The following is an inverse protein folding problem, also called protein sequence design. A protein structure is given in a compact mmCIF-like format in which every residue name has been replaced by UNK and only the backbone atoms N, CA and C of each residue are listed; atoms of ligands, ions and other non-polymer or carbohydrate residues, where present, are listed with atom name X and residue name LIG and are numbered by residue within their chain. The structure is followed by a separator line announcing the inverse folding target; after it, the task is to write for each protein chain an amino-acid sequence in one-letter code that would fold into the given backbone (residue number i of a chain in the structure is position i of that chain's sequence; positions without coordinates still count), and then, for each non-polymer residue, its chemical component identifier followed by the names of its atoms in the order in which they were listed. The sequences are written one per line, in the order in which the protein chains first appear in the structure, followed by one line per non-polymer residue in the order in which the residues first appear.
data_IF_114621961989
#
_entry.id   IF_114621961989
#
_cell.length_a   1.000
_cell.length_b   1.000
_cell.length_c   1.000
_cell.angle_alpha   90.00
_cell.angle_beta   90.00
_cell.angle_gamma   90.00
#
_symmetry.space_group_name_H-M   'P 1'
#
loop_
_entity.id
_entity.type
_entity.pdbx_description
1 polymer ?
#
# COMPACT_ATOMS: atom_id res chain seq x y z
N UNK A 1 0.99 -3.56 -11.84
CA UNK A 1 -0.10 -3.25 -11.70
C UNK A 1 0.17 -1.48 -11.86
N UNK A 2 0.84 -0.42 -10.96
CA UNK A 2 0.58 0.97 -11.01
C UNK A 2 1.48 1.32 -12.51
N UNK A 3 2.10 0.95 -12.98
CA UNK A 3 2.41 1.13 -14.32
C UNK A 3 1.30 1.09 -15.54
N UNK A 4 0.60 0.29 -15.11
CA UNK A 4 -0.73 0.18 -16.18
C UNK A 4 -1.92 0.63 -15.87
N UNK A 5 -1.95 1.57 -14.43
CA UNK A 5 -2.93 2.69 -14.38
C UNK A 5 -2.29 4.15 -14.41
N UNK A 6 -0.96 4.21 -14.50
CA UNK A 6 -0.80 5.47 -15.24
C UNK A 6 -0.47 5.42 -16.33
N UNK A 7 -0.60 4.26 -17.57
CA UNK A 7 -0.88 4.28 -19.05
C UNK A 7 -2.05 4.46 -19.44
N UNK A 8 -2.94 4.90 -18.52
CA UNK A 8 -4.35 4.76 -18.67
C UNK A 8 -4.60 6.55 -18.37
N UNK A 9 -3.99 7.16 -17.47
CA UNK A 9 -3.62 8.46 -17.22
C UNK A 9 -5.03 9.24 -16.56
N UNK A 10 -5.27 10.64 -18.03
CA UNK A 10 -5.97 11.11 -17.75
C UNK A 10 -7.62 10.80 -19.11
N UNK A 11 -6.82 9.77 -19.61
CA UNK A 11 -8.04 9.10 -20.25
C UNK A 11 -9.53 8.28 -19.98
N UNK A 12 -9.68 7.64 -18.93
CA UNK A 12 -10.46 7.05 -18.03
C UNK A 12 -10.55 7.44 -16.28
N UNK A 13 -11.69 8.06 -16.24
CA UNK A 13 -11.87 8.67 -14.99
C UNK A 13 -11.43 7.84 -13.83
N UNK A 14 -10.86 8.23 -12.22
CA UNK A 14 -10.57 7.49 -11.46
C UNK A 14 -10.87 6.29 -11.14
N UNK A 15 -12.26 7.15 -10.86
CA UNK A 15 -13.41 5.88 -10.21
C UNK A 15 -13.57 4.92 -11.20
N UNK A 16 -13.64 4.99 -12.13
CA UNK A 16 -13.79 3.64 -13.19
C UNK A 16 -12.78 2.70 -13.30
N UNK A 17 -11.55 3.19 -12.89
CA UNK A 17 -10.33 2.13 -12.63
C UNK A 17 -10.59 1.88 -11.44
N UNK A 18 -11.15 2.54 -10.23
CA UNK A 18 -11.24 1.77 -9.12
C UNK A 18 -11.89 0.36 -8.86
N UNK A 19 -13.22 0.67 -9.99
CA UNK A 19 -14.10 0.00 -10.14
C UNK A 19 -13.44 -1.38 -11.04
N UNK A 20 -13.26 -1.40 -12.17
CA UNK A 20 -12.85 -2.55 -12.50
C UNK A 20 -11.77 -3.14 -12.07
N UNK A 21 -10.71 -2.44 -10.94
CA UNK A 21 -9.61 -2.84 -10.55
C UNK A 21 -10.04 -3.71 -9.17
N UNK A 22 -11.16 -3.62 -8.39
CA UNK A 22 -11.91 -4.07 -7.49
C UNK A 22 -12.79 -5.38 -7.70
N UNK A 23 -13.79 -4.68 -8.90
CA UNK A 23 -14.60 -5.99 -9.15
C UNK A 23 -13.56 -7.00 -9.85
N UNK A 24 -12.75 -6.86 -11.14
CA UNK A 24 -11.84 -8.20 -11.13
C UNK A 24 -11.21 -8.86 -10.20
N UNK A 25 -10.80 -7.90 -9.17
CA UNK A 25 -9.51 -8.48 -8.11
C UNK A 25 -10.56 -9.37 -7.27
N UNK A 26 -12.17 -9.54 -7.20
CA UNK A 26 -12.42 -10.39 -6.40
C UNK A 26 -12.41 -11.82 -7.20
N UNK A 27 -12.90 -11.66 -8.42
CA UNK A 27 -12.77 -13.36 -9.45
C UNK A 27 -11.71 -14.22 -9.19
N UNK A 28 -10.40 -14.11 -8.39
CA UNK A 28 -9.68 -15.15 -8.01
C UNK A 28 -9.64 -15.43 -6.96
N UNK A 29 -10.88 -14.93 -5.69
CA UNK A 29 -10.76 -15.44 -4.94
C UNK A 29 -12.26 -16.38 -4.59
N UNK A 30 -13.18 -15.07 -5.49
CA UNK A 30 -14.52 -16.25 -6.00
C UNK A 30 -14.24 -17.64 -7.03
N UNK A 31 -13.23 -17.25 -7.74
CA UNK A 31 -12.77 -19.13 -8.13
C UNK A 31 -12.14 -19.88 -7.42
N UNK A 32 -10.96 -19.46 -6.98
CA UNK A 32 -10.05 -20.19 -6.00
C UNK A 32 -10.83 -20.99 -5.13
N UNK A 33 -12.20 -20.25 -4.22
CA UNK A 33 -13.03 -20.45 -3.49
C UNK A 33 -13.63 -21.12 -3.72
N UNK A 34 -14.25 -21.50 -5.27
CA UNK A 34 -15.43 -22.17 -5.55
C UNK A 34 -14.98 -23.54 -6.09
N UNK A 35 -14.02 -23.31 -6.67
CA UNK A 35 -13.23 -24.67 -7.04
C UNK A 35 -12.88 -25.80 -5.94
N UNK A 36 -12.21 -24.60 -4.25
CA UNK A 36 -12.31 -25.86 -3.18
C UNK A 36 -13.74 -26.13 -2.46
N UNK A 37 -14.70 -25.95 -3.51
CA UNK A 37 -16.44 -25.82 -2.74
C UNK A 37 -16.50 -25.07 -0.95
N UNK A 38 -15.26 -24.21 -0.65
CA UNK A 38 -15.10 -23.64 0.43
C UNK A 38 -15.22 -21.92 0.46
N UNK A 39 -16.64 -21.66 -0.79
CA UNK A 39 -16.91 -20.25 -1.04
C UNK A 39 -17.54 -19.86 0.28
N UNK A 40 -18.40 -20.74 0.56
CA UNK A 40 -19.33 -19.78 2.19
C UNK A 40 -18.52 -19.91 3.13
N UNK A 41 -17.57 -20.78 3.56
CA UNK A 41 -16.63 -20.29 4.84
C UNK A 41 -15.54 -18.91 4.56
N UNK A 42 -15.24 -19.01 3.04
CA UNK A 42 -14.51 -17.83 2.37
C UNK A 42 -15.43 -16.76 2.42
N UNK A 43 -16.35 -16.54 2.12
CA UNK A 43 -16.82 -15.03 2.18
C UNK A 43 -18.20 -14.58 3.84
N UNK A 44 -17.83 -15.71 4.64
CA UNK A 44 -18.61 -15.34 5.85
C UNK A 44 -17.81 -14.43 6.30
N UNK A 45 -18.52 -13.47 7.37
CA UNK A 45 -17.73 -12.50 8.48
C UNK A 45 -18.73 -12.28 9.13
N UNK A 46 -17.76 -12.09 10.45
CA UNK A 46 -18.17 -11.71 11.82
C UNK A 46 -19.06 -10.16 11.94
N UNK A 47 -17.50 -9.23 11.59
CA UNK A 47 -17.27 -8.27 11.67
C UNK A 47 -17.47 -7.12 10.84
N UNK A 48 -19.16 -6.43 10.17
CA UNK A 48 -19.11 -6.33 8.81
C UNK A 48 -18.86 -4.41 8.86
N UNK A 49 -18.74 -4.43 10.01
CA UNK A 49 -18.67 -3.02 10.49
C UNK A 49 -17.20 -2.79 10.05
N UNK A 50 -16.75 -3.66 10.60
CA UNK A 50 -14.98 -3.75 10.79
C UNK A 50 -14.37 -3.70 9.18
N UNK A 51 -15.23 -4.78 8.66
CA UNK A 51 -14.55 -4.20 6.64
C UNK A 51 -15.28 -2.89 6.53
N UNK A 52 -16.12 -2.47 6.69
CA UNK A 52 -16.56 -1.50 6.10
C UNK A 52 -15.69 -0.17 6.20
N UNK A 53 -15.04 0.06 7.96
CA UNK A 53 -14.00 0.70 8.45
C UNK A 53 -12.67 0.38 7.51
N UNK A 54 -12.35 -0.29 7.22
CA UNK A 54 -11.21 -1.01 6.41
C UNK A 54 -11.36 -0.79 4.67
N UNK A 55 -12.62 -1.16 4.21
CA UNK A 55 -12.92 -0.76 3.02
C UNK A 55 -13.04 1.07 2.71
N UNK A 56 -13.38 1.61 3.91
CA UNK A 56 -13.06 2.98 3.49
C UNK A 56 -11.46 3.44 3.03
N UNK A 57 -10.93 3.58 4.51
CA UNK A 57 -9.52 3.59 4.60
C UNK A 57 -9.18 2.98 3.08
N UNK A 58 -9.17 1.99 2.68
CA UNK A 58 -8.59 1.22 1.68
C UNK A 58 -8.88 1.70 0.54
N UNK A 59 -10.27 2.17 0.26
CA UNK A 59 -10.96 2.59 -1.05
C UNK A 59 -10.09 4.26 -1.05
N UNK A 60 -10.16 5.06 -0.19
CA UNK A 60 -9.92 6.35 -0.14
C UNK A 60 -7.98 6.55 -0.40
N UNK A 61 -7.56 5.36 0.16
CA UNK A 61 -5.91 5.30 -0.33
C UNK A 61 -5.75 4.97 -1.40
N UNK A 62 -6.78 4.22 -2.67
CA UNK A 62 -6.88 3.88 -3.55
C UNK A 62 -6.94 4.92 -4.54
N UNK A 63 -8.02 5.70 -4.40
CA UNK A 63 -8.10 7.01 -5.19
C UNK A 63 -7.06 8.20 -5.18
N UNK A 64 -6.98 8.26 -3.37
CA UNK A 64 -5.71 9.06 -3.82
C UNK A 64 -3.79 8.99 -3.88
N UNK A 65 -3.67 7.47 -4.12
CA UNK A 65 -3.22 6.87 -4.65
C UNK A 65 -3.28 6.84 -6.23
N UNK A 66 -4.31 6.69 -6.93
CA UNK A 66 -4.19 6.86 -8.47
C UNK A 66 -4.34 8.12 -8.91
N UNK A 67 -4.86 9.31 -7.72
CA UNK A 67 -4.96 10.64 -8.24
C UNK A 67 -2.89 11.35 -8.30
N UNK A 68 -2.06 10.43 -7.23
CA UNK A 68 -1.29 10.86 -7.55
C UNK A 68 -0.36 10.37 -8.54
N UNK A 69 -0.57 9.37 -8.73
CA UNK A 69 0.02 8.16 -10.82
C UNK A 69 -0.63 9.18 -11.30
N UNK A 70 -1.71 9.53 -11.76
CA UNK A 70 -2.01 10.60 -12.92
C UNK A 70 -1.29 12.05 -12.75
N UNK A 71 -0.75 12.46 -11.64
CA UNK A 71 0.05 13.84 -12.07
C UNK A 71 1.48 13.46 -11.60
N UNK A 72 1.88 12.49 -11.14
CA UNK A 72 3.25 12.07 -10.79
C UNK A 72 4.28 11.02 -11.37
N UNK A 73 5.25 10.94 -11.49
CA UNK A 73 6.29 10.01 -11.74
C UNK A 73 5.87 8.90 -10.91
N UNK A 74 5.57 7.49 -11.71
CA UNK A 74 5.24 6.34 -11.09
C UNK A 74 6.54 5.58 -10.05
N UNK A 75 7.73 6.63 -10.01
CA UNK A 75 8.55 6.51 -8.99
C UNK A 75 8.35 7.21 -7.78
N UNK A 76 8.14 8.40 -8.56
CA UNK A 76 7.81 9.72 -7.06
C UNK A 76 6.99 9.08 -6.04
N UNK A 77 5.66 8.74 -6.51
CA UNK A 77 4.27 8.10 -6.39
C UNK A 77 4.99 7.09 -5.03
N UNK A 78 5.68 6.06 -5.83
CA UNK A 78 6.53 4.64 -5.20
C UNK A 78 6.92 5.02 -3.89
N UNK A 79 7.58 6.30 -4.34
CA UNK A 79 8.74 6.56 -3.01
C UNK A 79 8.20 6.81 -1.88
N UNK A 80 7.35 7.82 -1.82
CA UNK A 80 6.47 8.46 -0.78
C UNK A 80 5.68 7.96 -0.61
N UNK A 81 4.67 6.44 -0.91
CA UNK A 81 3.90 5.82 -0.58
C UNK A 81 5.04 4.45 0.47
N UNK A 82 6.08 4.61 0.44
CA UNK A 82 6.97 4.01 1.62
C UNK A 82 7.13 5.02 3.12
N UNK A 83 6.55 5.80 2.86
CA UNK A 83 6.11 6.32 4.17
C UNK A 83 5.05 5.73 4.86
N UNK A 84 4.25 4.71 4.59
CA UNK A 84 3.17 4.21 4.82
C UNK A 84 3.89 3.43 6.04
N UNK A 85 4.87 2.36 5.95
CA UNK A 85 5.27 1.96 6.60
C UNK A 85 5.61 2.51 8.41
N UNK A 86 6.07 3.66 8.44
CA UNK A 86 6.56 4.56 9.32
C UNK A 86 5.56 4.79 9.69
N UNK A 87 4.21 5.49 8.90
CA UNK A 87 2.86 5.69 9.51
C UNK A 87 2.38 4.68 10.36
N UNK A 88 2.30 3.42 9.73
CA UNK A 88 1.39 2.27 10.46
C UNK A 88 2.75 2.32 11.92
N UNK A 89 3.84 2.67 12.64
CA UNK A 89 4.54 2.56 13.88
C UNK A 89 3.81 3.20 14.53
N UNK A 90 3.58 4.57 13.94
CA UNK A 90 3.28 5.95 14.88
C UNK A 90 1.79 5.24 15.36
N UNK A 91 0.86 5.06 14.48
CA UNK A 91 -0.44 4.41 14.14
C UNK A 91 -1.01 2.97 14.95
N UNK A 92 0.11 2.39 15.07
CA UNK A 92 -0.06 1.15 15.97
C UNK A 92 0.50 1.59 17.58
N UNK A 93 1.17 2.30 17.71
CA UNK A 93 1.80 2.66 19.12
C UNK A 93 0.48 3.85 19.84
N UNK A 94 -0.26 4.76 18.84
CA UNK A 94 -1.60 5.63 19.33
C UNK A 94 -2.53 4.58 19.84
N UNK A 95 -2.81 4.02 18.47
CA UNK A 95 -4.21 3.36 18.29
C UNK A 95 -4.54 1.76 18.85
N UNK A 96 -3.19 1.26 18.77
CA UNK A 96 -3.48 -0.33 19.43
C UNK A 96 -2.59 -0.29 20.96
N UNK A 97 -2.21 0.94 21.34
CA UNK A 97 -1.27 1.15 22.71
C UNK A 97 -0.25 0.02 22.79
N UNK A 98 0.52 -0.09 21.73
CA UNK A 98 1.94 -1.29 21.62
C UNK A 98 2.71 -0.11 21.86
N UNK A 99 3.55 -0.97 22.92
CA UNK A 99 5.05 0.33 23.71
C UNK A 99 6.10 -0.39 22.63
N UNK A 100 6.21 1.30 21.64
CA UNK A 100 6.85 1.08 20.71
C UNK A 100 8.37 1.87 21.48
N UNK A 101 9.54 0.92 21.15
CA UNK A 101 11.10 1.26 21.34
C UNK A 101 11.67 2.62 20.78
N UNK A 102 12.49 3.42 21.47
CA UNK A 102 12.93 4.14 21.13
C UNK A 102 13.90 4.42 19.56
N UNK A 103 14.26 3.05 19.05
CA UNK A 103 14.91 2.84 18.16
C UNK A 103 13.72 2.56 16.79
N UNK A 104 12.12 2.46 17.10
CA UNK A 104 11.24 2.61 15.98
C UNK A 104 11.15 4.25 16.14
N UNK A 105 10.64 4.91 16.89
CA UNK A 105 10.98 6.69 16.72
C UNK A 105 11.56 7.01 16.40
N UNK A 106 13.00 7.13 16.46
CA UNK A 106 14.52 7.06 15.49
C UNK A 106 14.30 7.17 13.99
N UNK A 107 13.93 5.95 13.63
CA UNK A 107 13.55 5.64 12.39
C UNK A 107 12.42 6.17 11.46
N UNK A 108 11.36 6.48 12.32
CA UNK A 108 10.15 6.95 12.06
C UNK A 108 10.47 8.65 11.72
N UNK A 109 11.20 9.38 12.87
CA UNK A 109 11.84 10.77 12.34
C UNK A 109 12.87 10.66 11.32
N UNK A 110 13.73 10.05 11.20
CA UNK A 110 14.35 10.19 9.82
C UNK A 110 13.85 9.52 8.52
N UNK A 111 12.89 8.63 8.31
CA UNK A 111 12.21 8.23 7.58
C UNK A 111 11.08 9.72 7.07
N UNK A 112 10.79 10.31 8.07
CA UNK A 112 9.67 11.47 8.16
C UNK A 112 10.69 12.86 6.90
N UNK A 113 12.05 12.55 7.39
CA UNK A 113 12.62 13.76 7.18
C UNK A 113 13.03 13.16 5.67
N UNK A 114 13.47 11.82 4.95
CA UNK A 114 12.98 11.36 3.93
C UNK A 114 11.93 11.48 3.12
N UNK A 115 10.79 11.40 3.33
CA UNK A 115 9.69 11.82 2.82
C UNK A 115 9.46 13.37 2.46
N UNK A 116 10.53 14.05 3.69
CA UNK A 116 9.99 15.80 3.14
C UNK A 116 10.99 15.91 2.58
N UNK A 117 12.15 15.32 1.96
CA UNK A 117 13.20 15.77 1.18
C UNK A 117 12.67 15.36 0.06
N UNK A 118 11.90 13.78 -0.41
CA UNK A 118 11.04 13.74 -1.45
C UNK A 118 10.11 15.01 -2.08
N UNK A 119 9.42 15.41 -1.16
CA UNK A 119 8.23 16.84 -1.21
C UNK A 119 8.69 18.00 -1.78
N UNK A 120 10.17 18.33 -1.82
CA UNK A 120 10.91 19.40 -1.81
C UNK A 120 10.40 19.87 -2.90
N UNK A 121 11.10 19.16 -4.27
CA UNK A 121 10.63 19.64 -5.26
C UNK A 121 9.67 19.84 -6.00
N UNK A 122 8.22 19.30 -5.39
CA UNK A 122 7.09 19.47 -5.59
C UNK A 122 6.25 20.66 -4.46
N UNK A 123 6.52 20.96 -3.54
CA UNK A 123 6.04 21.95 -2.68
C UNK A 123 7.21 23.46 -2.98
N UNK A 124 7.83 23.90 -3.51
CA UNK A 124 9.07 25.13 -4.00
C UNK A 124 7.83 25.99 -4.23
N UNK A 125 7.58 26.70 -3.54
CA UNK A 125 6.58 27.68 -3.75
C UNK A 125 7.27 28.78 -4.14
N UNK A 126 7.93 29.13 -5.09
CA UNK A 126 8.66 29.72 -5.88
C UNK A 126 8.25 30.21 -7.63
N UNK A 127 7.88 28.87 -8.20
CA UNK A 127 7.60 28.98 -9.57
C UNK A 127 6.37 29.06 -9.83
N UNK A 128 5.56 29.96 -10.38
CA UNK A 128 3.94 30.50 -10.64
C UNK A 128 3.95 29.36 -12.03
N UNK A 129 3.77 28.37 -12.18
CA UNK A 129 3.94 27.81 -13.47
C UNK A 129 2.25 26.65 -12.86
N UNK A 130 1.38 26.64 -13.67
CA UNK A 130 0.23 25.42 -13.77
C UNK A 130 0.46 24.22 -13.36
N UNK A 131 1.55 23.80 -13.83
CA UNK A 131 2.34 22.48 -13.46
C UNK A 131 2.89 22.28 -12.37
N UNK A 132 3.43 23.12 -11.41
CA UNK A 132 3.61 23.13 -10.23
C UNK A 132 2.39 22.95 -9.28
N UNK A 133 1.26 23.30 -9.69
CA UNK A 133 -0.28 23.09 -8.84
C UNK A 133 -0.35 21.27 -8.63
N UNK A 134 -0.16 20.92 -9.89
CA UNK A 134 -0.82 19.74 -10.54
C UNK A 134 0.28 18.74 -9.71
N UNK A 135 1.79 18.81 -9.69
CA UNK A 135 2.23 17.68 -9.20
C UNK A 135 2.44 17.98 -7.30
N UNK A 136 2.36 19.24 -6.86
CA UNK A 136 1.70 19.52 -5.41
C UNK A 136 0.93 18.79 -5.20
N UNK A 137 -0.42 18.87 -5.84
CA UNK A 137 -1.79 17.67 -4.92
C UNK A 137 -1.22 16.48 -5.57
N UNK A 138 -0.53 16.03 -6.41
CA UNK A 138 -0.37 14.82 -6.73
C UNK A 138 0.58 14.45 -5.06
N UNK A 139 1.55 14.94 -5.47
CA UNK A 139 2.36 15.00 -3.88
C UNK A 139 1.58 14.49 -2.59
N UNK A 140 0.79 15.48 -2.54
CA UNK A 140 -0.06 15.98 -1.41
C UNK A 140 -1.10 14.40 -1.21
N UNK A 141 -1.96 13.73 -2.46
CA UNK A 141 -2.58 12.88 -2.51
C UNK A 141 -1.99 11.39 -2.33
N UNK A 142 -0.28 11.74 -2.72
CA UNK A 142 0.42 10.22 -2.49
C UNK A 142 0.76 10.25 -0.76
N UNK A 143 1.42 11.29 -0.30
CA UNK A 143 1.43 11.54 1.18
C UNK A 143 0.30 10.71 1.94
N UNK A 144 -1.00 11.79 1.60
CA UNK A 144 -2.42 11.30 2.42
C UNK A 144 -2.44 9.31 2.20
N UNK A 145 -2.48 9.10 1.16
CA UNK A 145 -2.57 7.74 0.28
C UNK A 145 -1.92 7.09 1.65
N UNK A 146 -0.35 7.17 1.94
CA UNK A 146 0.31 6.33 2.66
C UNK A 146 -0.55 6.59 4.02
N UNK A 147 -0.58 7.53 4.65
CA UNK A 147 -1.35 7.73 5.88
C UNK A 147 -2.69 6.68 5.64
N UNK A 148 -3.69 6.84 4.89
CA UNK A 148 -4.76 5.82 4.75
C UNK A 148 -4.17 4.53 4.61
N UNK A 149 -3.27 3.94 4.18
CA UNK A 149 -3.09 2.42 3.46
C UNK A 149 -2.48 2.40 5.13
N UNK A 150 -1.90 3.20 5.91
CA UNK A 150 -0.90 2.74 7.35
C UNK A 150 -2.41 2.31 7.97
N UNK A 151 -3.75 3.13 8.00
CA UNK A 151 -4.60 3.03 8.71
C UNK A 151 -5.43 1.35 8.51
N UNK A 152 -5.51 1.62 6.63
CA UNK A 152 -6.19 -0.21 6.49
C UNK A 152 -5.36 -1.00 6.91
N UNK A 153 -4.06 -0.91 6.90
CA UNK A 153 -2.97 -2.13 7.87
C UNK A 153 -3.39 -2.38 9.27
N UNK A 154 -3.93 -1.34 9.78
CA UNK A 154 -3.77 -1.57 11.33
C UNK A 154 -5.28 -2.21 11.56
N UNK A 155 -6.31 -1.78 10.66
CA UNK A 155 -7.84 -2.17 10.66
C UNK A 155 -7.30 -3.45 10.33
N UNK A 156 -6.57 -3.99 9.04
CA UNK A 156 -6.62 -5.20 8.94
C UNK A 156 -6.43 -6.14 10.16
N UNK A 157 -4.79 -5.98 10.62
CA UNK A 157 -4.79 -6.48 11.73
C UNK A 157 -5.75 -6.88 12.81
N UNK A 158 -6.09 -6.05 13.25
CA UNK A 158 -7.91 -6.00 13.95
C UNK A 158 -8.81 -7.21 13.43
N UNK A 159 -8.90 -7.37 12.50
CA UNK A 159 -9.50 -8.09 11.62
C UNK A 159 -9.06 -9.07 11.52
N UNK A 160 -8.01 -9.63 11.45
CA UNK A 160 -7.15 -11.09 11.23
C UNK A 160 -7.09 -11.73 12.51
N UNK A 161 -7.97 -11.42 13.09
CA UNK A 161 -7.90 -11.85 14.70
C UNK A 161 -9.40 -12.90 14.53
N UNK A 162 -10.46 -12.79 13.75
CA UNK A 162 -11.94 -12.89 13.94
C UNK A 162 -11.81 -13.03 12.36
N UNK A 163 -11.52 -12.96 11.33
CA UNK A 163 -11.62 -12.99 10.26
C UNK A 163 -11.02 -13.85 9.10
N UNK A 164 -11.36 -14.59 8.05
CA UNK A 164 -10.28 -15.00 7.37
C UNK A 164 -9.60 -13.82 6.45
N UNK A 165 -8.67 -14.45 5.77
CA UNK A 165 -8.22 -13.65 5.03
C UNK A 165 -8.86 -13.33 3.52
N UNK A 166 -9.24 -14.44 3.41
CA UNK A 166 -10.13 -14.72 1.90
C UNK A 166 -11.32 -13.50 2.36
N UNK A 167 -12.11 -13.40 3.19
CA UNK A 167 -13.29 -12.97 3.58
C UNK A 167 -12.80 -11.08 3.51
N UNK A 168 -11.54 -10.82 4.27
CA UNK A 168 -11.03 -9.59 4.20
C UNK A 168 -10.88 -9.03 2.67
N UNK A 169 -10.13 -9.75 1.72
CA UNK A 169 -9.98 -9.55 0.53
C UNK A 169 -11.46 -9.11 -0.48
N UNK A 170 -12.00 -10.08 -0.37
CA UNK A 170 -13.52 -9.85 -0.49
C UNK A 170 -14.16 -9.04 -0.34
N UNK A 171 -14.63 -8.59 0.73
CA UNK A 171 -15.36 -7.37 1.17
C UNK A 171 -14.58 -6.17 0.94
N UNK A 172 -13.30 -5.93 0.96
CA UNK A 172 -12.28 -4.67 0.21
C UNK A 172 -12.96 -4.58 -0.89
N UNK A 173 -12.32 -5.44 -1.81
CA UNK A 173 -12.82 -5.59 -3.39
C UNK A 173 -14.28 -5.26 -3.21
N UNK A 174 -15.51 -5.85 -3.34
CA UNK A 174 -17.24 -5.32 -3.22
C UNK A 174 -16.83 -3.81 -3.05
N UNK A 175 -16.35 -3.79 -1.42
CA UNK A 175 -16.74 -2.42 -0.54
C UNK A 175 -16.00 -0.92 -1.79
N UNK A 176 -14.47 -1.20 -2.56
CA UNK A 176 -14.16 -0.91 -3.06
C UNK A 176 -15.05 -0.67 -5.03
N UNK A 177 -15.59 -1.44 -4.98
CA UNK A 177 -16.29 -1.69 -6.76
C UNK A 177 -17.52 -1.11 -6.28
N UNK A 178 -18.24 -0.95 -5.57
CA UNK A 178 -19.52 -0.22 -5.31
C UNK A 178 -19.30 1.18 -4.28
N UNK A 179 -18.21 1.61 -4.36
CA UNK A 179 -17.54 2.69 -4.22
C UNK A 179 -16.93 3.45 -5.09
N UNK A 180 -16.68 2.57 -6.43
CA UNK A 180 -16.35 3.25 -7.76
C UNK A 180 -17.47 3.06 -8.29
N UNK A 181 -18.02 2.22 -8.32
CA UNK A 181 -19.52 2.48 -8.86
C UNK A 181 -20.74 3.58 -8.54
N UNK A 182 -20.74 4.24 -7.59
CA UNK A 182 -21.17 5.08 -7.03
C UNK A 182 -20.51 6.72 -7.81
N UNK A 183 -19.59 6.34 -8.55
CA UNK A 183 -18.80 7.34 -9.33
C UNK A 183 -19.31 7.57 -10.75
N UNK A 184 -20.28 6.26 -11.14
CA UNK A 184 -20.46 6.60 -12.22
C UNK A 184 -21.43 7.73 -12.98
N UNK A 185 -22.45 8.24 -11.79
CA UNK A 185 -23.17 9.58 -12.65
C UNK A 185 -21.89 10.89 -12.76
N UNK A 186 -20.36 10.83 -12.30
CA UNK A 186 -19.41 12.02 -12.83
C UNK A 186 -19.25 11.51 -13.89
N UNK A 187 -19.63 11.15 -14.90
CA UNK A 187 -18.79 10.66 -16.52
C UNK A 187 -17.46 9.64 -16.58
N UNK A 188 -18.01 8.38 -16.55
CA UNK A 188 -17.50 7.58 -17.25
C UNK A 188 -17.81 7.70 -18.31
N UNK A 189 -16.65 7.11 -18.96
CA UNK A 189 -16.09 6.58 -20.80
C UNK A 189 -16.10 5.48 -20.85
N UNK A 190 -16.97 5.19 -22.47
CA UNK A 190 -17.13 3.97 -22.40
C UNK A 190 -15.81 3.61 -23.22
N UNK A 191 -14.84 2.65 -22.12
CA UNK A 191 -13.74 2.08 -22.93
C UNK A 191 -13.46 1.71 -23.74
N UNK A 192 -12.78 1.61 -24.48
CA UNK A 192 -11.66 0.95 -25.62
C UNK A 192 -11.54 -0.14 -25.61
N UNK A 193 -11.29 -1.03 -26.78
CA UNK A 193 -10.78 -2.22 -25.97
C UNK A 193 -9.52 -2.74 -25.19
N UNK A 194 -8.66 -1.67 -26.03
CA UNK A 194 -7.59 -1.38 -25.66
C UNK A 194 -7.22 -1.19 -23.83
N UNK A 195 -7.90 -0.19 -23.68
CA UNK A 195 -8.30 0.17 -21.86
C UNK A 195 -8.81 -0.93 -21.18
N UNK A 196 -9.96 -1.41 -21.93
CA UNK A 196 -11.27 -2.45 -21.38
C UNK A 196 -10.12 -3.42 -20.79
N UNK A 197 -9.34 -3.84 -21.87
CA UNK A 197 -8.32 -4.97 -21.62
C UNK A 197 -7.10 -4.57 -20.57
N UNK A 198 -6.59 -3.49 -20.25
CA UNK A 198 -5.84 -2.98 -19.36
C UNK A 198 -6.36 -3.14 -17.95
N UNK A 199 -7.26 -2.69 -18.07
CA UNK A 199 -8.81 -2.37 -16.91
C UNK A 199 -8.95 -3.50 -16.13
N UNK A 200 -9.43 -4.86 -17.34
CA UNK A 200 -9.16 -6.51 -16.50
C UNK A 200 -7.71 -6.65 -15.88
N UNK A 201 -7.22 -6.65 -16.56
CA UNK A 201 -5.20 -6.93 -16.42
C UNK A 201 -5.09 -6.06 -15.21
N UNK A 202 -5.54 -5.18 -14.54
CA UNK A 202 -5.07 -4.47 -13.27
C UNK A 202 -5.59 -4.75 -12.11
N UNK A 203 -7.11 -5.37 -12.18
CA UNK A 203 -7.71 -5.87 -11.54
C UNK A 203 -7.59 -7.42 -11.40
N UNK A 204 -7.05 -7.96 -12.40
CA UNK A 204 -6.57 -9.51 -12.06
C UNK A 204 -5.48 -9.44 -11.52
N UNK A 205 -4.28 -9.14 -11.58
CA UNK A 205 -2.66 -8.95 -11.02
C UNK A 205 -3.32 -8.39 -9.80
N UNK A 206 -3.77 -7.33 -8.96
CA UNK A 206 -4.38 -6.25 -8.67
C UNK A 206 -4.89 -7.74 -7.51
N UNK A 207 -5.67 -8.69 -7.89
CA UNK A 207 -6.06 -9.28 -7.25
C UNK A 207 -5.41 -10.55 -6.67
N UNK A 208 -4.58 -11.08 -7.40
CA UNK A 208 -4.09 -12.33 -7.25
C UNK A 208 -2.65 -12.01 -6.41
N UNK A 209 -2.58 -10.35 -6.40
CA UNK A 209 -1.22 -10.28 -6.06
C UNK A 209 -1.19 -9.86 -4.37
N UNK A 210 -2.53 -9.51 -4.12
CA UNK A 210 -3.42 -9.17 -2.87
C UNK A 210 -3.25 -10.66 -1.95
N UNK A 211 -3.78 -11.41 -3.04
CA UNK A 211 -4.06 -13.17 -2.14
C UNK A 211 -2.58 -13.24 -1.84
N UNK A 212 -1.20 -13.50 -2.68
CA UNK A 212 -0.15 -13.73 -2.41
C UNK A 212 -0.12 -13.52 -1.24
N UNK A 213 0.19 -11.79 -1.55
CA UNK A 213 0.78 -11.07 -0.23
C UNK A 213 0.20 -11.44 0.93
N UNK A 214 -1.38 -11.94 0.99
CA UNK A 214 -2.29 -11.99 2.21
C UNK A 214 -1.86 -13.37 2.85
N UNK A 215 -1.79 -14.63 1.89
CA UNK A 215 -1.31 -15.85 2.01
C UNK A 215 0.28 -15.81 3.07
N UNK A 216 1.39 -14.93 2.38
CA UNK A 216 2.60 -14.79 2.70
C UNK A 216 2.55 -14.65 4.14
N UNK A 217 1.98 -13.85 4.62
CA UNK A 217 1.78 -13.88 6.40
C UNK A 217 1.66 -15.02 6.98
N UNK A 218 0.67 -15.68 6.26
CA UNK A 218 0.94 -17.61 6.96
C UNK A 218 2.10 -18.10 7.07
N UNK A 219 3.42 -18.10 6.04
CA UNK A 219 4.47 -18.96 6.14
C UNK A 219 5.57 -17.83 6.89
N UNK A 220 5.47 -16.72 6.99
CA UNK A 220 6.59 -16.13 7.45
C UNK A 220 6.29 -14.68 8.29
N UNK A 221 6.80 -14.41 9.27
CA UNK A 221 6.53 -12.93 9.82
C UNK A 221 6.65 -11.67 9.28
N UNK A 222 5.66 -11.00 9.35
CA UNK A 222 5.88 -9.81 8.60
C UNK A 222 7.03 -8.82 8.72
N UNK A 223 7.86 -9.08 9.64
CA UNK A 223 9.07 -8.69 9.42
C UNK A 223 10.79 -9.58 8.81
N UNK A 224 9.95 -10.59 8.16
CA UNK A 224 10.52 -11.18 6.83
C UNK A 224 10.37 -11.01 5.67
N UNK A 225 8.95 -10.85 5.40
CA UNK A 225 8.29 -10.42 4.13
C UNK A 225 8.52 -8.90 4.00
N UNK A 226 8.22 -7.88 5.06
CA UNK A 226 8.71 -6.54 4.78
C UNK A 226 10.02 -6.03 3.85
N UNK A 227 11.12 -6.89 3.80
CA UNK A 227 11.93 -5.93 3.05
C UNK A 227 11.81 -6.08 1.49
N UNK A 228 11.28 -7.14 0.91
CA UNK A 228 10.42 -7.26 -0.53
C UNK A 228 9.38 -6.53 -0.62
N UNK A 229 8.67 -5.43 -0.14
CA UNK A 229 8.42 -4.80 -0.46
C UNK A 229 9.04 -3.45 -1.21
N UNK A 230 10.58 -3.31 -0.71
CA UNK A 230 11.09 -2.30 -1.47
C UNK A 230 11.61 -2.40 -2.59
N UNK A 231 11.79 -3.76 -3.12
CA UNK A 231 11.73 -4.11 -4.12
C UNK A 231 10.90 -3.51 -5.56
N UNK A 232 9.36 -3.28 -4.96
CA UNK A 232 8.52 -2.48 -5.88
C UNK A 232 9.49 -1.23 -5.90
N UNK A 233 9.94 -0.03 -5.74
CA UNK A 233 10.43 0.47 -6.17
C UNK A 233 11.57 0.65 -6.85
N UNK A 234 12.38 -0.62 -6.81
CA UNK A 234 13.46 -0.58 -8.20
C UNK A 234 12.81 -0.58 -9.32
N UNK A 235 11.32 -2.19 -8.92
CA UNK A 235 10.70 -1.90 -10.33
C UNK A 235 9.61 -0.58 -11.05
N UNK A 236 9.39 0.03 -9.66
CA UNK A 236 9.13 1.71 -10.20
C UNK A 236 10.00 2.23 -11.06
N UNK A 237 11.25 2.27 -10.60
CA UNK A 237 12.14 3.03 -11.38
C UNK A 237 12.00 2.15 -12.72
N UNK A 238 12.42 0.83 -12.72
CA UNK A 238 12.76 0.55 -14.20
C UNK A 238 11.67 1.01 -14.98
N UNK A 239 10.54 0.27 -14.80
CA UNK A 239 9.23 0.38 -15.43
C UNK A 239 8.69 1.84 -15.59
N UNK A 240 9.21 2.72 -14.73
CA UNK A 240 9.20 4.30 -14.78
C UNK A 240 10.09 4.95 -16.16
N UNK A 241 11.43 4.13 -16.13
CA UNK A 241 12.20 4.68 -17.40
C UNK A 241 11.59 4.05 -18.65
N UNK A 242 11.59 2.56 -18.67
CA UNK A 242 10.96 1.74 -19.47
C UNK A 242 10.06 2.40 -21.05
N UNK A 243 9.02 2.33 -20.04
CA UNK A 243 7.76 2.70 -20.20
C UNK A 243 7.39 4.20 -20.50
N UNK A 244 7.76 5.08 -19.83
CA UNK A 244 7.25 6.93 -20.06
C UNK A 244 9.03 7.42 -19.85
N UNK A 245 10.11 6.84 -19.89
CA UNK A 245 11.20 7.54 -20.36
C UNK A 245 11.30 8.67 -19.24
N UNK A 246 10.52 8.23 -17.98
CA UNK A 246 11.07 9.02 -16.56
C UNK A 246 12.29 8.39 -15.77
N UNK A 247 13.10 9.90 -15.65
CA UNK A 247 14.06 9.72 -14.38
C UNK A 247 13.60 10.24 -13.17
N UNK A 248 13.95 9.44 -12.07
CA UNK A 248 13.79 10.05 -11.42
C UNK A 248 14.21 11.14 -10.49
N UNK A 249 13.96 12.11 -10.17
CA UNK A 249 15.32 13.19 -9.71
C UNK A 249 15.76 12.68 -8.46
N UNK A 250 16.77 13.47 -8.61
CA UNK A 250 18.05 13.51 -7.13
C UNK A 250 17.42 13.62 -5.71
N UNK A 251 16.46 14.27 -5.86
CA UNK A 251 15.61 14.46 -4.62
C UNK A 251 14.40 12.85 -3.86
N UNK A 252 14.20 12.64 -4.92
CA UNK A 252 13.40 11.11 -4.79
C UNK A 252 14.23 10.11 -4.37
N UNK A 253 15.46 10.24 -5.50
CA UNK A 253 16.21 9.31 -4.82
C UNK A 253 17.03 9.24 -3.55
N UNK A 254 17.78 10.26 -3.09
CA UNK A 254 17.77 10.58 -1.95
C UNK A 254 17.20 10.18 -0.76
N UNK A 255 15.87 10.60 -0.46
CA UNK A 255 15.06 10.71 0.35
C UNK A 255 14.41 9.11 0.42
N UNK A 256 14.07 8.50 -1.20
CA UNK A 256 13.90 7.03 -1.28
C UNK A 256 14.75 6.04 -0.40
N UNK A 257 16.48 6.36 -0.87
CA UNK A 257 17.26 5.76 0.41
C UNK A 257 17.35 5.62 1.62
N UNK A 258 16.94 7.32 2.04
CA UNK A 258 16.41 7.52 4.11
C UNK A 258 15.64 6.50 4.30
N UNK A 259 13.96 6.33 3.67
CA UNK A 259 13.53 5.93 3.53
C UNK A 259 13.79 4.32 4.06
N UNK A 260 14.33 3.49 2.98
CA UNK A 260 14.59 2.50 2.63
C UNK A 260 15.43 2.09 4.38
N UNK A 261 16.42 2.90 4.12
CA UNK A 261 17.53 3.01 5.13
C UNK A 261 16.77 2.85 6.71
N UNK A 262 15.91 4.07 6.90
CA UNK A 262 14.84 3.50 8.42
C UNK A 262 14.43 2.73 8.12
N UNK A 263 13.48 2.16 7.45
CA UNK A 263 12.74 0.76 7.13
C UNK A 263 13.97 -0.25 7.75
N UNK A 264 14.61 -0.75 6.72
CA UNK A 264 15.68 -2.03 7.31
C UNK A 264 16.09 -1.62 8.54
N UNK A 265 16.66 -0.63 8.91
CA UNK A 265 17.65 -0.49 10.39
C UNK A 265 16.61 -1.22 11.00
N UNK A 266 14.86 -0.77 11.45
CA UNK A 266 14.10 -0.98 11.97
C UNK A 266 14.18 -2.92 12.05
N UNK A 267 13.34 -3.28 10.86
CA UNK A 267 13.93 -4.79 10.74
C UNK A 267 14.93 -5.95 10.91
N UNK A 268 16.69 -5.03 10.53
CA UNK A 268 17.67 -5.60 11.32
C UNK A 268 17.84 -5.60 12.82
N UNK A 269 17.92 -4.45 13.42
CA UNK A 269 17.41 -4.01 15.20
C UNK A 269 16.41 -5.20 15.59
N UNK A 270 15.10 -5.22 15.16
CA UNK A 270 14.14 -6.61 15.59
C UNK A 270 14.40 -7.99 15.81
N UNK A 271 15.42 -8.08 14.43
CA UNK A 271 15.99 -9.44 14.03
C UNK A 271 17.00 -9.76 15.31
N UNK A 272 17.80 -8.95 15.47
CA UNK A 272 18.68 -8.95 16.10
C UNK A 272 18.31 -9.04 17.65
N UNK A 273 17.58 -8.14 18.33
CA UNK A 273 16.52 -8.34 19.62
C UNK A 273 15.87 -9.64 20.01
N UNK A 274 15.50 -10.17 18.31
CA UNK A 274 15.06 -11.43 18.52
C UNK A 274 15.51 -12.68 18.76
N UNK A 275 16.91 -12.73 17.86
CA UNK A 275 17.93 -13.59 18.53
C UNK A 275 18.62 -13.46 19.59
N UNK A 276 18.59 -12.34 20.34
CA UNK A 276 19.18 -12.18 21.82
C UNK A 276 17.98 -12.90 22.75
N UNK A 277 17.01 -12.79 22.57
CA UNK A 277 16.35 -12.90 23.49
C UNK A 277 15.95 -14.32 23.20
N UNK A 278 16.06 -15.27 22.00
CA UNK A 278 16.09 -16.39 21.98
C UNK A 278 17.49 -17.13 22.25
N UNK A 279 18.43 -16.70 22.82
CA UNK A 279 19.49 -16.80 23.04
C UNK A 279 19.13 -16.80 24.54
N UNK A 280 19.00 -15.99 25.08
CA UNK A 280 18.44 -15.64 26.53
C UNK A 280 18.07 -16.99 27.42
N UNK A 281 16.83 -17.15 26.51
CA UNK A 281 15.92 -18.34 26.84
C UNK A 281 16.72 -19.85 26.51
N UNK A 282 17.17 -19.89 25.81
CA UNK A 282 18.11 -20.84 25.74
C UNK A 282 18.91 -21.08 26.50
N UNK A 283 19.74 -20.26 27.34
CA UNK A 283 20.62 -20.61 28.41
C UNK A 283 20.58 -20.92 29.36
N UNK A 284 18.85 -20.50 29.83
CA UNK A 284 18.19 -20.96 31.03
C UNK A 284 18.63 -19.98 31.88
N UNK A 285 17.69 -20.08 33.17
CA UNK A 285 18.37 -19.14 34.15
C UNK A 285 19.26 -19.28 34.98
N UNK A 286 20.00 -18.13 35.59
CA UNK A 286 21.55 -18.41 35.92
C UNK A 286 21.39 -19.50 37.29
N UNK A 287 22.30 -20.71 37.72
CA UNK A 287 22.47 -20.68 38.64
C UNK A 287 21.93 -19.99 40.15
N UNK A 288 21.02 -20.58 41.12
CA UNK A 288 20.89 -20.01 42.24
C UNK A 288 22.03 -20.30 42.90
N UNK A 289 22.67 -18.95 43.11
CA UNK A 289 23.55 -18.95 44.10
C UNK A 289 23.54 -18.90 45.45
#
# INVERSE_FOLDING_TARGET
MGALVRSLGDTVPLGQVVFFRSAFAALPVVVIYALRRELRAALYTRRLLGQCGRGTLGAAGMFLNFAALARLPLADVTAILFASPLVTVVLAALLLKERVRIYRWSAVAVGLVGVVVMLLPHLSVGAVSTMTTAAAIGALCAAAASVTNAGAVIQTRRLTDTETNSSIVFYFSVFCALVGLATLPFGWLMPTPAQLTALVTIGVIGGVSHLILTESFRFAPASVIAPFDYAAMLWAFILGYLLFGELPDHYTVIGAAVVIGAGLFVIWRERRLGLERAREKAAGPPPLA
#
